data_IF_237022373968
#
_entry.id   IF_237022373968
#
_cell.length_a   1.000
_cell.length_b   1.000
_cell.length_c   1.000
_cell.angle_alpha   90.00
_cell.angle_beta   90.00
_cell.angle_gamma   90.00
#
_symmetry.space_group_name_H-M   'P 1'
#
loop_
_entity.id
_entity.type
_entity.pdbx_description
1 polymer ?
#
# COMPACT_ATOMS: atom_id res chain seq x y z
N UNK A 1 -5.22 1.28 -32.63
CA UNK A 1 -5.53 3.01 -31.71
C UNK A 1 -5.92 2.86 -30.25
N UNK A 2 -4.59 2.30 -29.74
CA UNK A 2 -4.83 2.50 -28.28
C UNK A 2 -4.06 2.88 -27.04
N UNK A 3 -2.42 2.66 -28.35
CA UNK A 3 -1.30 3.42 -27.52
C UNK A 3 -1.03 4.96 -27.63
N UNK A 4 -1.84 5.89 -28.78
CA UNK A 4 -2.02 7.51 -27.91
C UNK A 4 -2.74 7.90 -27.14
N UNK A 5 -3.51 6.84 -26.80
CA UNK A 5 -4.63 7.60 -25.71
C UNK A 5 -3.43 7.07 -24.30
N UNK A 6 -3.05 6.43 -23.80
CA UNK A 6 -2.61 6.25 -22.55
C UNK A 6 -0.59 7.30 -22.42
N UNK A 7 -0.31 7.87 -23.88
CA UNK A 7 0.82 8.68 -23.76
C UNK A 7 0.45 9.94 -23.18
N UNK A 8 -0.80 10.76 -24.06
CA UNK A 8 -1.53 12.07 -23.62
C UNK A 8 -2.12 12.05 -22.50
N UNK A 9 -2.71 11.02 -21.46
CA UNK A 9 -2.64 10.86 -19.99
C UNK A 9 -1.96 11.25 -18.92
N UNK A 10 -0.50 10.74 -19.32
CA UNK A 10 0.90 10.36 -18.39
C UNK A 10 1.79 11.78 -18.79
N UNK A 11 1.62 12.22 -19.90
CA UNK A 11 2.10 13.67 -20.51
C UNK A 11 1.14 15.10 -19.61
N UNK A 12 0.05 15.14 -19.08
CA UNK A 12 -0.97 15.73 -18.47
C UNK A 12 -0.53 15.52 -16.83
N UNK A 13 -0.57 14.41 -16.48
CA UNK A 13 -0.32 14.38 -15.07
C UNK A 13 1.11 14.79 -14.74
N UNK A 14 2.13 14.57 -15.29
CA UNK A 14 3.59 14.84 -15.56
C UNK A 14 3.75 16.48 -14.85
N UNK A 15 2.91 17.30 -15.85
CA UNK A 15 3.40 19.00 -15.82
C UNK A 15 1.88 19.43 -14.79
N UNK A 16 0.79 18.65 -14.53
CA UNK A 16 -0.04 18.85 -13.36
C UNK A 16 -0.04 18.97 -12.22
N UNK A 17 0.27 17.49 -11.84
CA UNK A 17 0.79 17.00 -10.67
C UNK A 17 1.80 17.60 -9.55
N UNK A 18 2.97 18.06 -10.07
CA UNK A 18 3.71 18.99 -9.41
C UNK A 18 3.28 20.30 -9.25
N UNK A 19 2.43 20.89 -10.23
CA UNK A 19 1.73 21.81 -10.04
C UNK A 19 0.63 21.83 -8.77
N UNK A 20 0.07 20.91 -8.80
CA UNK A 20 -1.44 20.82 -8.01
C UNK A 20 -0.79 20.30 -6.31
N UNK A 21 0.45 19.17 -6.30
CA UNK A 21 0.59 19.27 -4.97
C UNK A 21 2.09 19.88 -4.34
N UNK A 22 2.77 20.41 -4.97
CA UNK A 22 4.25 21.05 -4.91
C UNK A 22 5.51 20.14 -5.29
N UNK A 23 6.14 20.76 -5.68
CA UNK A 23 7.97 20.26 -6.13
C UNK A 23 8.16 19.06 -4.28
N UNK A 24 8.11 18.13 -4.95
CA UNK A 24 9.07 17.37 -3.94
C UNK A 24 7.82 16.42 -3.20
N UNK A 25 6.37 16.66 -3.25
CA UNK A 25 5.30 15.71 -2.83
C UNK A 25 5.45 14.47 -3.34
N UNK A 26 4.89 13.27 -2.56
CA UNK A 26 5.05 12.23 -2.70
C UNK A 26 3.94 11.54 -3.96
N UNK A 27 2.96 12.49 -4.16
CA UNK A 27 2.33 12.15 -5.62
C UNK A 27 2.55 13.60 -6.84
N UNK A 28 3.60 14.49 -6.78
CA UNK A 28 4.08 14.88 -7.72
C UNK A 28 4.76 14.45 -9.07
N UNK A 29 5.21 13.32 -8.52
CA UNK A 29 6.10 12.03 -9.74
C UNK A 29 4.82 10.91 -10.24
N UNK A 30 5.03 10.53 -11.40
CA UNK A 30 4.30 9.29 -11.80
C UNK A 30 4.86 8.30 -11.17
N UNK A 31 3.98 7.50 -10.15
CA UNK A 31 4.39 6.24 -9.90
C UNK A 31 5.29 5.20 -10.90
N UNK A 32 5.01 5.03 -11.93
CA UNK A 32 6.00 4.63 -13.09
C UNK A 32 7.45 4.78 -12.82
N UNK A 33 7.49 6.17 -12.69
CA UNK A 33 8.62 7.04 -12.28
C UNK A 33 9.07 7.60 -13.81
N UNK A 34 10.34 7.56 -14.33
CA UNK A 34 10.36 8.26 -15.74
C UNK A 34 11.85 7.57 -16.35
N UNK A 35 12.10 7.25 -17.79
CA UNK A 35 13.11 6.78 -18.38
C UNK A 35 14.49 6.63 -17.46
N UNK A 36 14.83 7.89 -17.51
CA UNK A 36 15.99 8.33 -16.77
C UNK A 36 16.11 7.50 -15.35
N UNK A 37 15.13 7.68 -14.65
CA UNK A 37 14.99 7.05 -12.79
C UNK A 37 14.98 5.49 -13.15
N UNK A 38 14.61 4.89 -14.13
CA UNK A 38 14.56 3.78 -14.21
C UNK A 38 15.86 2.73 -15.20
N UNK A 39 16.60 3.47 -15.85
CA UNK A 39 17.54 3.17 -16.25
C UNK A 39 18.95 3.89 -15.13
N UNK A 40 18.95 4.28 -14.60
CA UNK A 40 19.74 5.16 -13.36
C UNK A 40 19.95 4.50 -11.84
N UNK A 41 18.61 3.47 -11.69
CA UNK A 41 18.19 2.76 -10.46
C UNK A 41 18.88 1.34 -10.48
N UNK A 42 20.15 1.61 -9.12
CA UNK A 42 21.06 0.74 -8.93
C UNK A 42 19.76 -0.36 -7.87
N UNK A 43 20.83 -1.83 -8.44
CA UNK A 43 20.53 -2.78 -7.33
C UNK A 43 20.05 -2.77 -5.82
N UNK A 44 21.28 -2.19 -5.13
CA UNK A 44 21.32 -1.30 -3.81
C UNK A 44 20.20 -1.12 -3.55
N UNK A 45 19.97 0.53 -4.05
CA UNK A 45 18.31 1.22 -4.01
C UNK A 45 17.72 0.59 -3.89
N UNK A 46 16.84 -0.52 -4.54
CA UNK A 46 15.75 -1.09 -4.83
C UNK A 46 15.71 -1.96 -3.69
N UNK A 47 17.08 -2.63 -3.15
CA UNK A 47 17.09 -3.69 -1.67
C UNK A 47 16.78 -2.87 -0.96
N UNK A 48 17.08 -1.70 -0.67
CA UNK A 48 17.06 -0.86 0.62
C UNK A 48 15.46 -0.34 0.65
N UNK A 49 14.85 0.30 -0.77
CA UNK A 49 13.86 0.90 -0.86
C UNK A 49 12.95 -0.83 -0.28
N UNK A 50 12.96 -1.78 -0.78
CA UNK A 50 12.06 -3.22 -0.19
C UNK A 50 12.29 -3.37 1.00
N UNK A 51 12.66 -3.44 1.59
CA UNK A 51 13.39 -3.73 3.09
C UNK A 51 13.15 -2.73 3.89
N UNK A 52 12.86 -1.32 3.39
CA UNK A 52 12.67 -0.19 4.35
C UNK A 52 10.77 -0.55 4.32
N UNK A 53 10.31 -0.85 3.41
CA UNK A 53 8.65 -0.07 3.22
C UNK A 53 8.33 -1.69 3.28
N UNK A 54 8.76 -2.64 3.06
CA UNK A 54 7.64 -4.04 2.87
C UNK A 54 8.41 -4.81 4.52
N UNK A 55 7.39 -4.24 4.95
CA UNK A 55 8.04 -4.85 6.85
C UNK A 55 6.12 -4.90 7.04
N UNK A 56 6.37 -5.83 7.97
CA UNK A 56 5.40 -6.22 8.38
C UNK A 56 4.42 -5.15 9.26
N UNK A 57 5.21 -4.67 10.18
CA UNK A 57 4.94 -3.32 10.30
C UNK A 57 4.28 -2.10 9.59
N UNK A 58 4.33 -2.29 8.49
CA UNK A 58 3.65 -1.38 7.43
C UNK A 58 2.94 -2.09 6.88
N UNK A 59 2.45 -3.23 6.95
CA UNK A 59 1.93 -4.15 5.93
C UNK A 59 0.10 -3.98 6.69
N UNK A 60 -1.22 -4.41 5.77
CA UNK A 60 -2.32 -4.07 6.15
C UNK A 60 -2.65 -5.58 5.52
N UNK A 61 -3.78 -6.33 5.96
CA UNK A 61 -4.35 -7.81 5.75
C UNK A 61 -5.26 -7.73 5.44
N UNK A 62 -6.37 -7.36 4.12
CA UNK A 62 -7.68 -7.19 4.62
C UNK A 62 -7.97 -8.52 3.87
N UNK A 63 -9.04 -9.02 4.30
CA UNK A 63 -9.79 -10.42 3.89
C UNK A 63 -10.90 -10.38 4.25
N UNK A 64 -11.82 -10.50 2.61
CA UNK A 64 -13.29 -10.26 2.52
C UNK A 64 -13.68 -11.94 2.08
N UNK A 65 -14.58 -12.10 2.81
CA UNK A 65 -15.22 -13.89 2.67
C UNK A 65 -16.00 -13.94 3.47
N UNK A 66 -17.06 -15.01 3.08
CA UNK A 66 -18.55 -15.31 3.06
C UNK A 66 -18.32 -16.38 4.21
N UNK A 67 -16.73 -17.09 4.96
CA UNK A 67 -16.93 -17.51 5.45
C UNK A 67 -16.82 -17.10 6.93
N UNK A 68 -16.56 -17.90 7.90
CA UNK A 68 -16.59 -17.54 9.88
C UNK A 68 -15.13 -16.85 9.89
N UNK A 69 -15.07 -16.38 11.24
CA UNK A 69 -13.95 -15.02 11.31
C UNK A 69 -13.06 -16.68 11.85
N UNK A 70 -13.43 -17.31 13.18
CA UNK A 70 -12.48 -18.00 13.46
C UNK A 70 -11.40 -19.21 13.19
N UNK A 71 -11.30 -19.22 11.88
CA UNK A 71 -10.80 -20.46 10.74
C UNK A 71 -9.65 -18.90 10.23
N UNK A 72 -10.44 -18.06 9.87
CA UNK A 72 -9.93 -17.31 8.98
C UNK A 72 -8.70 -16.77 9.61
N UNK A 73 -8.90 -15.95 10.82
CA UNK A 73 -7.86 -15.34 11.86
C UNK A 73 -6.74 -16.68 12.15
N UNK A 74 -7.25 -17.64 12.35
CA UNK A 74 -6.31 -18.86 13.16
C UNK A 74 -5.18 -19.19 11.94
N UNK A 75 -5.56 -19.41 10.29
CA UNK A 75 -4.79 -19.07 9.40
C UNK A 75 -3.89 -17.77 8.83
N UNK A 76 -4.68 -16.84 9.00
CA UNK A 76 -3.68 -15.73 9.34
C UNK A 76 -2.63 -15.74 10.03
N UNK A 77 -2.86 -15.49 11.36
CA UNK A 77 -2.14 -15.69 12.84
C UNK A 77 -0.96 -16.60 12.26
N UNK A 78 -1.76 -17.67 11.54
CA UNK A 78 -0.39 -19.16 11.47
C UNK A 78 0.32 -18.57 10.13
N UNK A 79 0.29 -18.05 9.64
CA UNK A 79 1.05 -17.37 8.16
C UNK A 79 1.62 -15.97 8.23
N UNK A 80 1.01 -15.42 9.11
CA UNK A 80 1.70 -13.99 8.85
C UNK A 80 2.33 -13.69 10.78
N UNK A 81 2.65 -14.84 11.39
CA UNK A 81 3.33 -14.62 12.25
C UNK A 81 5.03 -14.36 11.91
N UNK A 82 5.38 -12.60 12.13
CA UNK A 82 6.47 -11.98 11.63
C UNK A 82 7.37 -11.41 12.78
N UNK A 83 8.43 -11.22 13.04
CA UNK A 83 9.23 -10.89 14.27
C UNK A 83 8.90 -9.14 13.76
N UNK A 84 8.31 -8.48 15.32
CA UNK A 84 8.06 -6.96 15.30
C UNK A 84 9.42 -6.59 14.59
N UNK A 85 8.69 -5.36 13.69
CA UNK A 85 9.59 -4.09 13.70
C UNK A 85 9.02 -2.76 14.45
N UNK A 86 9.96 -1.44 14.82
CA UNK A 86 9.05 -0.63 15.08
C UNK A 86 8.01 0.03 14.24
N UNK A 87 6.67 0.13 15.15
CA UNK A 87 5.67 0.36 14.75
C UNK A 87 5.62 1.79 13.46
N UNK A 88 4.63 1.90 12.46
CA UNK A 88 4.53 3.27 11.94
C UNK A 88 2.88 3.21 12.91
N UNK A 89 3.05 4.64 13.89
CA UNK A 89 1.91 5.03 14.45
C UNK A 89 1.22 5.57 13.74
N UNK A 90 -0.46 4.61 13.94
CA UNK A 90 -1.09 5.23 12.83
C UNK A 90 -2.42 5.35 13.87
N UNK A 91 -3.52 6.58 13.78
CA UNK A 91 -4.75 6.39 14.38
C UNK A 91 -5.68 5.47 13.73
N UNK A 92 -6.10 4.26 14.15
CA UNK A 92 -6.95 3.31 13.42
C UNK A 92 -8.63 4.20 13.65
N UNK A 93 -9.06 4.24 12.55
CA UNK A 93 -10.44 4.52 12.82
C UNK A 93 -11.65 3.23 12.67
N UNK A 94 -12.10 2.44 13.94
CA UNK A 94 -12.84 1.32 13.94
C UNK A 94 -14.37 2.23 13.25
N UNK A 95 -14.83 1.65 11.73
CA UNK A 95 -16.32 1.89 11.45
C UNK A 95 -17.27 0.45 12.04
N UNK A 96 -18.10 0.90 12.51
CA UNK A 96 -19.21 0.11 12.17
C UNK A 96 -20.55 0.05 10.84
N UNK A 97 -20.20 -1.39 10.63
CA UNK A 97 -21.78 -1.19 9.42
C UNK A 97 -22.59 -1.71 9.55
N UNK A 98 -23.82 -0.90 9.54
CA UNK A 98 -24.68 -1.09 9.83
C UNK A 98 -25.62 -2.22 8.98
N UNK A 99 -26.24 -3.19 10.09
CA UNK A 99 -27.05 -4.62 9.09
C UNK A 99 -25.93 -5.78 9.82
N UNK A 100 -24.50 -5.37 10.41
CA UNK A 100 -23.65 -7.13 10.09
C UNK A 100 -23.28 -6.83 11.96
N UNK A 101 -24.06 -8.14 12.18
CA UNK A 101 -24.07 -8.69 13.54
C UNK A 101 -22.62 -9.05 13.89
N UNK A 102 -21.89 -10.14 12.65
CA UNK A 102 -20.79 -9.79 13.56
C UNK A 102 -19.52 -8.79 12.90
N UNK A 103 -18.67 -8.62 13.25
CA UNK A 103 -17.79 -7.15 13.15
C UNK A 103 -17.07 -7.16 11.94
N UNK A 104 -17.73 -6.29 11.61
CA UNK A 104 -17.73 -6.08 10.21
C UNK A 104 -16.20 -5.68 9.67
N UNK A 105 -15.51 -5.71 10.81
CA UNK A 105 -14.29 -5.42 10.19
C UNK A 105 -13.10 -5.19 11.88
N UNK A 106 -12.45 -6.58 11.43
CA UNK A 106 -11.70 -7.29 12.55
C UNK A 106 -10.15 -7.14 12.31
N UNK A 107 -9.51 -5.95 13.05
CA UNK A 107 -8.41 -5.35 13.24
C UNK A 107 -7.62 -6.37 13.84
N UNK A 108 -7.16 -7.50 13.07
CA UNK A 108 -6.24 -8.34 13.89
C UNK A 108 -4.45 -7.89 14.08
N UNK A 109 -4.42 -7.21 15.13
CA UNK A 109 -2.98 -7.08 15.51
C UNK A 109 -2.42 -7.95 15.46
N UNK A 110 -0.70 -7.77 14.78
CA UNK A 110 0.34 -8.32 14.84
C UNK A 110 1.11 -7.71 16.12
N UNK A 111 1.20 -8.83 16.84
CA UNK A 111 2.22 -8.94 18.09
C UNK A 111 3.70 -7.97 17.99
#
# INVERSE_FOLDING_TARGET
MREISWQLDTRVKSVAFPQIFGKGHPHASLPIGTEASLAGIGVEALANWFGHWYRPSNMELIVVAPMALRPMEQTVRKNFDFPGSPGVSRTQGAFRVEGNDQPGIVTLQAD
#
